data_IF_606421424481
#
_entry.id   IF_606421424481
#
_cell.length_a   1.000
_cell.length_b   1.000
_cell.length_c   1.000
_cell.angle_alpha   90.00
_cell.angle_beta   90.00
_cell.angle_gamma   90.00
#
_symmetry.space_group_name_H-M   'P 1'
#
loop_
_entity.id
_entity.type
_entity.pdbx_description
1 polymer ?
#
# COMPACT_ATOMS: atom_id res chain seq x y z
N UNK A 1 23.29 7.53 -1.68
CA UNK A 1 21.62 8.25 -1.27
C UNK A 1 20.91 7.79 -1.52
N UNK A 2 19.58 8.11 -0.93
CA UNK A 2 18.07 7.98 -1.76
C UNK A 2 17.89 9.16 -2.58
N UNK A 3 17.18 8.48 -3.62
CA UNK A 3 17.01 9.59 -4.69
C UNK A 3 15.65 10.39 -4.11
N UNK A 4 15.49 11.89 -5.07
CA UNK A 4 14.43 12.55 -4.03
C UNK A 4 12.79 12.00 -4.40
N UNK A 5 11.98 11.37 -3.30
CA UNK A 5 10.94 11.00 -3.90
C UNK A 5 10.04 12.28 -3.91
N UNK A 6 9.18 12.12 -5.56
CA UNK A 6 8.64 13.35 -5.40
C UNK A 6 7.12 12.92 -4.30
N UNK A 7 6.68 14.89 -3.97
CA UNK A 7 5.36 14.28 -2.74
C UNK A 7 4.40 13.59 -3.51
N UNK A 8 3.96 12.48 -2.76
CA UNK A 8 2.60 11.78 -3.18
C UNK A 8 1.15 12.41 -3.38
N UNK A 9 1.30 13.94 -3.94
CA UNK A 9 -0.41 14.37 -3.61
C UNK A 9 -1.17 13.95 -3.09
N UNK A 10 -2.35 13.91 -3.37
CA UNK A 10 -3.06 13.58 -2.43
C UNK A 10 -3.00 12.28 -1.58
N UNK A 11 -3.21 12.06 -0.51
CA UNK A 11 -2.39 10.73 0.21
C UNK A 11 -3.31 9.41 0.15
N UNK A 12 -2.43 8.64 -0.12
CA UNK A 12 -3.30 7.19 -0.80
C UNK A 12 -4.34 6.71 0.41
N UNK A 13 -5.51 6.24 -0.45
CA UNK A 13 -6.00 5.31 0.43
C UNK A 13 -4.80 4.12 1.66
N UNK A 14 -5.65 3.94 2.90
CA UNK A 14 -4.98 3.02 3.45
C UNK A 14 -4.84 1.46 2.86
N UNK A 15 -4.14 0.91 3.23
CA UNK A 15 -3.83 -0.48 2.91
C UNK A 15 -4.69 -1.41 3.33
N UNK A 16 -5.50 -1.18 4.61
CA UNK A 16 -6.56 -2.09 4.92
C UNK A 16 -7.58 -1.72 3.88
N UNK A 17 -7.99 -0.47 3.54
CA UNK A 17 -9.52 -0.28 2.53
C UNK A 17 -9.47 -0.38 1.41
N UNK A 18 -8.24 -0.50 0.88
CA UNK A 18 -7.93 -1.23 -0.90
C UNK A 18 -8.05 -3.03 -0.43
N UNK A 19 -7.48 -3.52 0.71
CA UNK A 19 -7.64 -4.96 1.20
C UNK A 19 -8.92 -5.40 1.17
N UNK A 20 -9.68 -4.53 2.39
CA UNK A 20 -11.24 -4.96 2.31
C UNK A 20 -11.87 -4.90 0.79
N UNK A 21 -11.83 -3.97 0.11
CA UNK A 21 -12.11 -3.99 -1.67
C UNK A 21 -12.07 -5.20 -2.23
N UNK A 22 -11.01 -5.41 -2.12
CA UNK A 22 -10.17 -6.86 -2.53
C UNK A 22 -10.83 -8.53 -1.95
N UNK A 23 -11.28 -8.20 -0.80
CA UNK A 23 -12.28 -8.93 0.15
C UNK A 23 -13.45 -9.36 -0.60
N UNK A 24 -13.93 -8.49 -0.78
CA UNK A 24 -15.20 -8.21 -1.46
C UNK A 24 -15.41 -8.64 -2.97
N UNK A 25 -14.26 -8.60 -3.57
CA UNK A 25 -14.36 -9.07 -5.03
C UNK A 25 -14.09 -10.55 -4.86
N UNK A 26 -13.72 -10.98 -4.37
CA UNK A 26 -12.83 -12.34 -3.95
C UNK A 26 -14.61 -12.78 -3.44
N UNK A 27 -15.34 -12.46 -3.45
CA UNK A 27 -16.84 -12.91 -2.75
C UNK A 27 -17.52 -13.05 -4.08
N UNK A 28 -17.10 -12.31 -4.94
CA UNK A 28 -18.20 -12.06 -6.46
C UNK A 28 -18.68 -10.57 -6.52
N UNK A 29 -18.62 -10.06 -6.36
CA UNK A 29 -19.14 -8.84 -6.26
C UNK A 29 -18.53 -7.58 -7.54
N UNK A 30 -19.18 -6.90 -8.07
CA UNK A 30 -18.78 -5.94 -8.96
C UNK A 30 -17.79 -5.06 -8.23
N UNK A 31 -16.84 -4.17 -9.01
CA UNK A 31 -16.34 -3.47 -8.79
C UNK A 31 -16.73 -2.14 -8.11
N UNK A 32 -17.91 -1.74 -8.90
CA UNK A 32 -18.76 -0.95 -8.33
C UNK A 32 -19.28 -1.19 -6.84
N UNK A 33 -20.05 -2.37 -6.75
CA UNK A 33 -20.28 -2.84 -5.45
C UNK A 33 -19.34 -2.62 -4.21
N UNK A 34 -18.39 -3.59 -4.48
CA UNK A 34 -16.97 -3.64 -3.37
C UNK A 34 -16.92 -2.18 -3.44
N UNK A 35 -16.81 -1.45 -3.97
CA UNK A 35 -16.72 0.11 -3.67
C UNK A 35 -17.11 0.59 -2.95
N UNK A 36 -18.58 0.57 -2.99
CA UNK A 36 -19.74 1.19 -1.69
C UNK A 36 -19.25 0.52 -0.77
N UNK A 37 -19.16 -1.30 -0.81
CA UNK A 37 -19.46 -1.76 0.62
C UNK A 37 -17.98 -1.31 1.60
N UNK A 38 -17.04 -0.67 0.65
CA UNK A 38 -15.94 -0.52 1.50
C UNK A 38 -15.70 1.49 1.69
N UNK A 39 -16.97 2.31 1.20
CA UNK A 39 -17.07 3.50 1.36
C UNK A 39 -15.99 3.98 0.70
N UNK A 40 -16.09 3.90 -0.34
CA UNK A 40 -14.89 4.56 -1.50
C UNK A 40 -16.04 4.69 -2.48
N UNK A 41 -15.41 5.87 -3.29
CA UNK A 41 -16.08 6.67 -4.85
C UNK A 41 -15.84 5.50 -5.78
N UNK A 42 -17.06 5.22 -6.90
CA UNK A 42 -17.02 4.23 -7.60
C UNK A 42 -16.06 4.15 -9.04
N UNK A 43 -15.48 5.24 -8.98
CA UNK A 43 -14.57 5.61 -9.88
C UNK A 43 -13.25 4.99 -9.51
N UNK A 44 -13.26 5.32 -8.18
CA UNK A 44 -11.80 4.09 -7.74
C UNK A 44 -11.10 3.16 -7.48
N UNK A 45 -13.01 2.37 -7.33
CA UNK A 45 -13.01 0.97 -7.37
C UNK A 45 -12.53 0.66 -8.26
N UNK A 46 -13.27 1.05 -9.79
CA UNK A 46 -12.92 0.57 -10.82
C UNK A 46 -11.83 0.85 -11.26
N UNK A 47 -10.96 2.02 -10.54
CA UNK A 47 -9.20 2.10 -11.54
C UNK A 47 -8.82 0.74 -10.15
N UNK A 48 -8.75 0.68 -9.16
CA UNK A 48 -7.95 -0.34 -8.52
C UNK A 48 -8.36 -1.69 -9.55
N UNK A 49 -9.45 -2.00 -9.70
CA UNK A 49 -9.91 -3.62 -10.45
C UNK A 49 -9.10 -3.32 -12.03
N UNK A 50 -9.42 -2.06 -12.17
CA UNK A 50 -8.67 -2.20 -14.18
C UNK A 50 -6.41 -2.07 -13.44
N UNK A 51 -6.14 -1.47 -12.51
CA UNK A 51 -5.16 -1.46 -12.49
C UNK A 51 -4.13 -2.73 -11.68
N UNK A 52 -4.75 -3.59 -11.51
CA UNK A 52 -4.62 -4.55 -10.52
C UNK A 52 -4.50 -5.75 -11.73
N UNK A 53 -5.58 -5.78 -13.22
CA UNK A 53 -5.94 -6.45 -13.82
C UNK A 53 -7.00 -7.73 -13.29
N UNK A 54 -7.37 -7.53 -12.68
CA UNK A 54 -8.97 -7.89 -11.94
C UNK A 54 -8.37 -9.14 -10.74
N UNK A 55 -7.59 -8.89 -10.39
CA UNK A 55 -6.61 -9.66 -8.91
C UNK A 55 -5.98 -8.92 -7.76
N UNK A 56 -6.04 -8.65 -7.05
CA UNK A 56 -5.08 -8.65 -5.56
C UNK A 56 -3.89 -8.48 -6.01
N UNK A 57 -3.32 -7.07 -5.73
CA UNK A 57 -1.30 -6.96 -6.15
C UNK A 57 -1.10 -7.54 -4.74
N UNK A 58 -1.71 -7.66 -3.66
CA UNK A 58 -1.07 -8.03 -2.90
C UNK A 58 -2.11 -9.09 -1.80
N UNK A 59 -0.75 -10.15 -1.10
CA UNK A 59 -1.95 -11.50 -0.61
C UNK A 59 -2.40 -10.39 0.68
N UNK A 60 -3.96 -10.90 0.57
CA UNK A 60 -4.94 -10.22 1.52
C UNK A 60 -4.81 -10.93 3.30
N UNK A 61 -4.23 -12.17 2.69
CA UNK A 61 -4.35 -13.09 4.46
C UNK A 61 -3.02 -12.39 5.07
N UNK A 62 -2.07 -11.82 4.82
CA UNK A 62 -0.95 -10.75 5.65
C UNK A 62 -1.07 -9.80 6.65
N UNK A 63 -1.28 -10.91 7.79
CA UNK A 63 -1.64 -9.79 8.66
C UNK A 63 0.32 -9.38 9.17
N UNK A 64 -0.06 -8.20 9.25
CA UNK A 64 1.14 -7.28 10.01
C UNK A 64 1.93 -8.25 11.04
N UNK A 65 2.78 -7.96 11.73
CA UNK A 65 3.54 -9.37 12.39
C UNK A 65 4.13 -7.98 13.39
N UNK A 66 3.34 -6.53 13.55
CA UNK A 66 3.94 -5.61 15.03
C UNK A 66 4.76 -5.43 14.79
N UNK A 67 5.95 -5.79 13.90
CA UNK A 67 7.06 -5.33 13.93
C UNK A 67 7.67 -3.99 13.12
N UNK A 68 6.76 -3.29 12.46
CA UNK A 68 7.00 -1.79 12.34
C UNK A 68 5.68 -1.20 12.66
N UNK A 69 5.81 0.23 12.87
CA UNK A 69 5.00 1.04 13.32
C UNK A 69 3.47 1.10 12.34
N UNK A 70 2.81 0.53 12.38
CA UNK A 70 1.21 1.35 12.34
C UNK A 70 0.74 2.66 11.95
N UNK A 71 0.18 2.83 11.19
CA UNK A 71 -0.80 3.91 10.96
C UNK A 71 -1.15 4.82 12.18
N UNK A 72 -2.00 4.12 12.77
CA UNK A 72 -2.62 4.47 14.22
C UNK A 72 -1.32 5.07 14.98
N UNK A 73 0.24 4.15 15.14
CA UNK A 73 0.62 5.03 16.35
C UNK A 73 1.13 5.56 15.30
N UNK A 74 1.72 5.81 14.06
CA UNK A 74 2.12 6.91 13.50
C UNK A 74 1.71 8.42 14.03
N UNK A 75 0.09 8.16 13.46
CA UNK A 75 -0.60 9.19 14.57
C UNK A 75 -0.47 9.42 15.44
N UNK A 76 -0.67 8.98 16.52
CA UNK A 76 -0.10 8.90 17.60
C UNK A 76 1.27 9.84 18.02
N UNK A 77 2.62 9.65 17.23
CA UNK A 77 3.29 9.78 17.52
C UNK A 77 3.16 11.58 17.10
N UNK A 78 2.63 12.02 16.02
CA UNK A 78 2.30 13.09 14.91
C UNK A 78 1.51 14.07 16.38
N UNK A 79 0.94 13.38 17.13
CA UNK A 79 0.25 14.60 17.97
C UNK A 79 0.62 14.77 19.20
N UNK A 80 1.73 13.82 19.79
CA UNK A 80 2.35 13.97 21.01
C UNK A 80 3.92 14.52 20.40
N UNK A 81 4.06 14.48 19.35
CA UNK A 81 5.19 15.55 18.62
C UNK A 81 4.65 16.86 18.56
N UNK A 82 3.74 17.11 18.39
CA UNK A 82 2.94 18.58 18.12
C UNK A 82 2.81 19.50 19.81
N UNK A 83 2.15 18.37 20.51
CA UNK A 83 2.40 19.27 21.72
C UNK A 83 3.60 19.11 22.25
N UNK A 84 4.40 18.83 21.91
CA UNK A 84 6.32 18.94 22.41
C UNK A 84 6.84 18.11 22.62
N UNK A 85 6.38 16.70 23.38
CA UNK A 85 7.24 16.04 23.79
C UNK A 85 8.04 14.98 23.05
N UNK A 86 8.92 14.81 24.50
CA UNK A 86 10.29 14.14 23.83
C UNK A 86 10.13 12.85 23.24
N UNK A 87 11.09 12.24 22.90
CA UNK A 87 11.23 11.39 22.34
C UNK A 87 11.48 10.06 23.44
N UNK A 88 11.52 10.04 24.15
CA UNK A 88 11.27 9.29 25.47
C UNK A 88 9.87 8.90 25.60
N UNK A 89 9.52 10.08 25.89
CA UNK A 89 7.75 9.97 26.61
C UNK A 89 6.76 9.80 25.16
N UNK A 90 7.01 10.13 24.12
CA UNK A 90 6.23 9.56 23.19
C UNK A 90 6.33 7.82 22.68
N UNK A 91 8.24 7.56 22.84
CA UNK A 91 7.94 5.85 22.87
C UNK A 91 7.18 5.19 24.20
N UNK A 92 6.90 5.78 25.49
CA UNK A 92 6.76 5.41 26.61
C UNK A 92 4.84 5.57 26.35
N UNK A 93 4.48 6.05 25.55
CA UNK A 93 2.91 6.18 25.69
C UNK A 93 2.54 5.61 24.43
N UNK A 94 3.35 5.25 23.19
CA UNK A 94 3.11 4.44 22.09
C UNK A 94 3.46 3.40 22.69
N UNK A 95 4.45 2.67 23.42
CA UNK A 95 4.38 1.17 23.89
C UNK A 95 5.59 0.74 23.31
N UNK A 96 6.59 1.45 22.90
CA UNK A 96 7.52 1.29 21.77
C UNK A 96 8.94 1.95 22.13
N UNK A 97 10.06 0.91 21.61
CA UNK A 97 11.33 1.18 21.52
C UNK A 97 11.48 3.05 21.64
N UNK A 98 12.70 3.44 22.44
CA UNK A 98 12.81 4.78 21.82
C UNK A 98 13.97 5.20 20.47
N UNK A 99 14.33 4.57 20.39
CA UNK A 99 15.13 3.88 18.98
C UNK A 99 14.27 3.85 17.84
N UNK A 100 13.15 3.23 18.23
CA UNK A 100 12.05 3.33 17.05
C UNK A 100 11.37 4.80 16.91
N UNK A 101 11.10 5.34 18.13
CA UNK A 101 10.69 6.64 17.51
C UNK A 101 11.81 7.09 16.69
N UNK A 102 12.63 7.52 17.26
CA UNK A 102 13.44 8.35 17.01
C UNK A 102 14.12 8.16 15.58
N UNK A 103 13.97 6.71 15.34
CA UNK A 103 14.43 6.21 13.92
C UNK A 103 13.27 6.54 12.63
N UNK A 104 12.51 6.53 13.44
CA UNK A 104 10.97 6.87 12.55
C UNK A 104 11.10 7.89 12.05
N UNK A 105 11.22 9.17 13.46
CA UNK A 105 11.07 11.10 13.49
C UNK A 105 12.26 11.33 12.29
N UNK A 106 13.54 10.90 12.68
CA UNK A 106 14.54 11.06 11.49
C UNK A 106 14.21 10.85 10.73
N UNK A 107 14.23 9.75 9.68
CA UNK A 107 14.23 8.95 8.76
C UNK A 107 12.29 9.88 7.51
N UNK A 108 11.41 9.69 8.34
CA UNK A 108 10.03 10.05 7.73
C UNK A 108 9.67 11.59 7.97
N UNK A 109 9.78 12.14 8.54
CA UNK A 109 9.86 13.58 8.59
C UNK A 109 9.36 14.17 7.41
N UNK A 110 8.18 15.22 6.99
CA UNK A 110 8.26 16.12 5.95
C UNK A 110 9.20 16.93 5.39
N UNK A 111 10.08 17.10 4.87
CA UNK A 111 10.81 18.06 4.26
C UNK A 111 10.11 19.16 3.54
N UNK A 112 9.01 19.75 4.11
CA UNK A 112 8.55 21.02 3.64
C UNK A 112 8.83 22.11 3.22
N UNK A 113 8.98 22.98 2.81
CA UNK A 113 9.30 24.34 3.20
C UNK A 113 10.82 24.52 4.18
N UNK A 114 11.96 23.69 4.16
CA UNK A 114 12.44 23.93 4.46
C UNK A 114 12.84 23.67 6.64
N UNK A 115 11.75 22.90 6.82
CA UNK A 115 11.15 22.86 7.98
C UNK A 115 11.12 21.57 7.97
N UNK A 116 11.56 20.37 9.32
CA UNK A 116 11.39 19.23 9.15
C UNK A 116 10.07 18.96 10.01
N UNK A 117 8.63 18.94 9.43
CA UNK A 117 7.24 18.72 10.26
C UNK A 117 7.06 17.11 9.56
N UNK A 118 6.81 16.75 11.16
CA UNK A 118 6.26 14.97 10.97
C UNK A 118 5.10 15.00 10.66
N UNK A 119 4.43 14.02 9.44
CA UNK A 119 2.97 13.84 9.40
C UNK A 119 2.94 12.46 9.23
N UNK A 120 1.83 12.21 9.85
CA UNK A 120 1.55 10.56 9.74
C UNK A 120 1.23 10.15 8.31
N UNK A 121 0.52 10.95 7.65
CA UNK A 121 0.20 10.29 6.25
C UNK A 121 1.25 10.29 5.47
N UNK A 122 2.21 11.37 5.70
CA UNK A 122 3.65 11.45 4.57
C UNK A 122 4.62 9.91 5.12
N UNK A 123 4.58 10.07 6.69
CA UNK A 123 5.11 9.35 6.94
C UNK A 123 5.19 7.88 6.64
N UNK A 124 4.09 7.30 6.61
CA UNK A 124 3.00 6.40 6.06
C UNK A 124 3.24 5.82 4.39
N UNK A 125 3.60 6.89 3.47
CA UNK A 125 3.37 7.17 2.04
C UNK A 125 5.17 7.04 1.91
N UNK A 126 6.06 7.27 2.96
CA UNK A 126 7.23 7.13 2.73
C UNK A 126 7.66 5.42 3.13
N UNK A 127 7.21 5.00 4.11
CA UNK A 127 7.23 3.89 4.46
C UNK A 127 6.57 3.01 3.63
N UNK A 128 5.52 2.85 2.54
CA UNK A 128 5.17 2.10 1.91
C UNK A 128 6.39 2.13 0.27
N UNK A 129 6.59 3.43 0.25
CA UNK A 129 7.74 3.58 -1.11
C UNK A 129 8.92 2.89 -0.75
N UNK A 130 9.11 2.59 0.34
CA UNK A 130 10.23 1.86 0.74
C UNK A 130 10.62 0.72 0.66
N UNK A 131 9.17 0.36 1.42
CA UNK A 131 9.03 -1.27 1.38
C UNK A 131 8.70 -1.71 -0.11
N UNK A 132 8.14 -0.87 -1.36
CA UNK A 132 8.23 -1.45 -2.56
C UNK A 132 9.84 -1.94 -2.87
N UNK A 133 9.77 -3.18 -3.11
CA UNK A 133 11.03 -3.64 -3.25
C UNK A 133 10.63 -4.51 -5.39
N UNK A 134 10.38 -3.38 -6.51
CA UNK A 134 10.06 -3.63 -7.56
C UNK A 134 11.45 -4.36 -8.39
N UNK A 135 10.57 -5.06 -8.78
CA UNK A 135 11.73 -6.85 -9.62
C UNK A 135 10.78 -6.63 -10.59
N UNK A 136 11.88 -6.42 -12.18
CA UNK A 136 11.39 -6.60 -13.13
C UNK A 136 10.69 -7.71 -13.64
N UNK A 137 9.32 -7.97 -13.89
CA UNK A 137 8.23 -9.09 -14.37
C UNK A 137 8.88 -9.68 -15.10
N UNK A 138 8.65 -11.29 -14.75
CA UNK A 138 9.56 -12.36 -15.57
C UNK A 138 9.09 -12.03 -17.19
N UNK A 139 8.12 -11.91 -17.42
CA UNK A 139 7.69 -12.35 -18.52
C UNK A 139 8.10 -11.07 -19.53
N UNK A 140 8.04 -9.51 -19.16
CA UNK A 140 8.83 -8.34 -19.72
C UNK A 140 10.22 -8.56 -20.14
N UNK A 141 11.39 -9.30 -19.29
CA UNK A 141 12.33 -9.92 -19.48
C UNK A 141 12.48 -10.85 -20.26
N UNK A 142 11.71 -11.50 -20.23
CA UNK A 142 12.01 -12.89 -21.05
C UNK A 142 10.86 -13.40 -22.32
N UNK A 143 11.10 -12.99 -23.38
CA UNK A 143 10.36 -13.15 -24.10
C UNK A 143 9.93 -14.24 -25.13
N UNK A 144 10.74 -15.30 -24.66
CA UNK A 144 10.35 -16.56 -24.73
C UNK A 144 8.74 -17.20 -23.99
N UNK A 145 9.72 -16.91 -22.56
CA UNK A 145 8.23 -17.02 -21.73
C UNK A 145 7.07 -16.33 -21.81
N UNK A 146 7.13 -15.20 -22.52
CA UNK A 146 6.12 -14.45 -22.54
C UNK A 146 5.42 -15.28 -24.12
N UNK A 147 5.91 -15.39 -24.88
CA UNK A 147 5.25 -16.16 -26.06
C UNK A 147 4.70 -17.63 -25.81
N UNK A 148 5.75 -18.50 -24.91
CA UNK A 148 4.58 -19.67 -24.29
C UNK A 148 3.45 -19.42 -23.39
N UNK A 149 3.48 -18.56 -22.46
CA UNK A 149 1.98 -18.07 -21.81
C UNK A 149 1.68 -17.59 -22.39
N UNK A 150 1.32 -16.99 -23.10
CA UNK A 150 0.36 -16.42 -24.20
C UNK A 150 -0.01 -17.41 -24.91
N UNK A 151 0.49 -18.26 -25.28
CA UNK A 151 -0.01 -19.58 -26.11
C UNK A 151 -0.52 -20.37 -25.51
N UNK A 152 -0.61 -20.66 -24.44
CA UNK A 152 -0.93 -21.80 -23.27
C UNK A 152 -2.81 -20.87 -23.14
N UNK A 153 -2.67 -20.07 -22.83
CA UNK A 153 -3.82 -18.52 -22.03
C UNK A 153 -4.55 -18.41 -23.80
N UNK A 154 -3.79 -18.71 -24.87
CA UNK A 154 -5.22 -18.42 -26.00
C UNK A 154 -5.70 -19.55 -25.73
N UNK A 155 -5.18 -21.00 -26.30
CA UNK A 155 -5.42 -22.65 -26.25
C UNK A 155 -6.70 -22.81 -25.57
N UNK A 156 -6.35 -22.82 -24.09
CA UNK A 156 -7.58 -22.60 -23.02
C UNK A 156 -8.71 -22.14 -23.22
N UNK A 157 -8.56 -21.00 -23.78
CA UNK A 157 -9.75 -20.05 -24.23
C UNK A 157 -10.70 -20.41 -24.88
N UNK A 158 -9.67 -20.97 -26.30
CA UNK A 158 -10.46 -21.93 -27.31
C UNK A 158 -10.97 -23.16 -27.13
N UNK A 159 -10.83 -23.96 -26.27
CA UNK A 159 -11.50 -24.69 -25.20
C UNK A 159 -13.00 -24.93 -24.74
N UNK A 160 -13.19 -23.18 -24.56
CA UNK A 160 -14.75 -23.42 -23.75
C UNK A 160 -15.45 -23.36 -25.06
N UNK A 161 -15.26 -23.03 -26.17
CA UNK A 161 -16.57 -22.72 -27.25
C UNK A 161 -16.89 -23.86 -28.01
N UNK A 162 -16.38 -25.07 -27.52
CA UNK A 162 -16.84 -26.32 -27.54
C UNK A 162 -17.65 -27.90 -27.30
N UNK A 163 -18.76 -27.08 -26.22
CA UNK A 163 -19.98 -27.62 -25.51
C UNK A 163 -20.74 -27.22 -25.99
N UNK A 164 -21.87 -27.61 -27.01
CA UNK A 164 -23.10 -27.33 -27.38
C UNK A 164 -23.77 -27.87 -28.65
#
# INVERSE_FOLDING_TARGET
MRPKLRSPGHPKFQRHVEAAFWVEIAKGLLPIEAAAVVGVAPAVGQRWFRNAGGMPPFDLTFKPTGRYLSFTEREEIALLRAQGNGVREIAREVGRDPGTVSRELRRNAATRGGKPEYRASVAQWKADMAAKRPKAAKLVVNARLHAYVHERLTEVCQGCETVA
#
